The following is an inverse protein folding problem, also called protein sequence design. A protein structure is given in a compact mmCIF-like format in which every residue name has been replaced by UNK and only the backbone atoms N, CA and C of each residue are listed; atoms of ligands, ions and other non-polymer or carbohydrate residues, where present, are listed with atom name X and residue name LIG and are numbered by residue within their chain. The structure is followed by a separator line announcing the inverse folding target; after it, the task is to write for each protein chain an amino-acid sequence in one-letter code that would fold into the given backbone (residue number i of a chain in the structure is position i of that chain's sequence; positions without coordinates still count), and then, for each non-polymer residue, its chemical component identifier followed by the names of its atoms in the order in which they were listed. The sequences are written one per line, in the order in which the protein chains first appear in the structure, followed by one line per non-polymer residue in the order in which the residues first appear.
data_IF_672822366853
#
_entry.id   IF_672822366853
#
_cell.length_a   1.000
_cell.length_b   1.000
_cell.length_c   1.000
_cell.angle_alpha   90.00
_cell.angle_beta   90.00
_cell.angle_gamma   90.00
#
_symmetry.space_group_name_H-M   'P 1'
#
loop_
_entity.id
_entity.type
_entity.pdbx_description
1 polymer ?
#
# COMPACT_ATOMS: atom_id res chain seq x y z
N UNK A 1 -13.41 -12.26 17.34
CA UNK A 1 -13.18 -11.09 16.77
C UNK A 1 -12.06 -10.37 17.64
N UNK A 2 -11.12 -9.58 17.14
CA UNK A 2 -10.23 -8.86 17.93
C UNK A 2 -10.61 -7.72 18.20
N UNK A 3 -10.58 -7.60 20.12
CA UNK A 3 -11.03 -6.54 20.16
C UNK A 3 -9.95 -5.04 19.80
N UNK A 4 -9.62 -3.85 18.74
CA UNK A 4 -9.03 -2.84 19.00
C UNK A 4 -9.29 -2.01 19.72
N UNK A 5 -8.34 -1.03 20.25
CA UNK A 5 -9.22 0.01 21.02
C UNK A 5 -9.13 0.95 20.14
N UNK A 6 -10.13 1.69 19.51
CA UNK A 6 -11.04 2.26 18.15
C UNK A 6 -10.93 3.75 19.31
N UNK A 7 -9.88 4.54 19.07
CA UNK A 7 -10.34 5.91 19.39
C UNK A 7 -11.33 6.90 19.08
N UNK A 8 -11.55 7.16 19.50
CA UNK A 8 -12.81 8.57 19.30
C UNK A 8 -12.72 9.60 18.90
N UNK A 9 -13.23 10.21 17.24
CA UNK A 9 -12.61 11.42 16.67
C UNK A 9 -14.02 12.13 16.48
N UNK A 10 -13.74 13.44 17.38
CA UNK A 10 -15.09 14.36 16.68
C UNK A 10 -15.29 14.08 15.26
N UNK A 11 -16.91 14.45 14.62
CA UNK A 11 -17.35 14.82 13.27
C UNK A 11 -15.96 15.40 12.67
N UNK A 12 -15.58 16.42 13.35
CA UNK A 12 -14.69 17.22 12.25
C UNK A 12 -13.25 16.45 12.00
N UNK A 13 -12.81 16.57 13.07
CA UNK A 13 -11.70 15.25 12.81
C UNK A 13 -12.10 14.13 12.10
N UNK A 14 -12.67 13.46 11.81
CA UNK A 14 -13.37 12.61 10.86
C UNK A 14 -13.02 13.06 9.40
N UNK A 15 -13.97 14.00 9.44
CA UNK A 15 -13.68 14.95 7.98
C UNK A 15 -12.24 15.14 7.34
N UNK A 16 -11.46 15.43 8.35
CA UNK A 16 -10.22 15.90 8.14
C UNK A 16 -9.33 14.19 7.75
N UNK A 17 -9.45 13.44 8.84
CA UNK A 17 -8.63 12.27 8.53
C UNK A 17 -9.25 11.12 7.23
N UNK A 18 -10.13 11.53 6.87
CA UNK A 18 -11.27 10.33 5.34
C UNK A 18 -10.11 10.98 4.38
N UNK A 19 -9.45 12.39 4.16
CA UNK A 19 -8.75 12.86 3.18
C UNK A 19 -7.41 11.70 3.19
N UNK A 20 -6.63 11.56 4.20
CA UNK A 20 -5.98 10.81 4.63
C UNK A 20 -5.67 9.55 5.15
N UNK A 21 -6.36 8.68 4.85
CA UNK A 21 -6.10 7.07 5.70
C UNK A 21 -7.26 6.41 5.02
N UNK A 22 -6.95 5.33 4.58
CA UNK A 22 -8.43 4.64 3.86
C UNK A 22 -9.35 3.92 4.85
N UNK A 23 -9.19 3.79 6.71
CA UNK A 23 -10.32 3.45 6.89
C UNK A 23 -9.26 4.33 8.27
N UNK A 24 -10.52 4.69 8.96
CA UNK A 24 -10.38 5.87 10.41
C UNK A 24 -10.71 4.85 11.68
N UNK A 25 -11.44 3.46 11.72
CA UNK A 25 -11.33 2.37 12.84
C UNK A 25 -10.89 1.14 12.72
N UNK A 26 -10.68 0.86 11.61
CA UNK A 26 -9.18 -0.18 11.69
C UNK A 26 -8.21 0.05 12.17
N UNK A 27 -7.22 -1.46 12.75
CA UNK A 27 -5.85 -0.96 12.70
C UNK A 27 -4.77 -0.51 11.78
N UNK A 28 -5.12 -1.65 10.52
CA UNK A 28 -4.46 -1.37 9.48
C UNK A 28 -5.36 -0.32 8.15
N UNK A 29 -4.09 0.18 7.67
CA UNK A 29 -5.06 1.79 6.71
C UNK A 29 -3.83 2.24 5.96
N UNK A 30 -4.05 2.23 4.92
CA UNK A 30 -2.61 3.32 4.01
C UNK A 30 -2.84 4.69 4.23
N UNK A 31 -1.48 5.30 4.49
CA UNK A 31 -1.84 6.85 4.61
C UNK A 31 -1.73 7.15 2.64
N UNK A 32 -2.49 8.29 2.84
CA UNK A 32 -3.30 8.73 1.39
C UNK A 32 -2.74 9.82 0.98
N UNK A 33 -2.91 10.56 -0.06
CA UNK A 33 -2.70 11.71 -0.07
C UNK A 33 -1.98 12.82 0.68
N UNK A 34 -0.54 11.67 1.12
CA UNK A 34 -0.12 12.88 1.74
C UNK A 34 1.01 13.25 1.40
N UNK A 35 2.19 13.81 1.12
CA UNK A 35 3.43 14.24 0.65
C UNK A 35 4.36 13.11 1.24
N UNK A 36 5.14 12.29 0.32
CA UNK A 36 5.73 11.29 0.80
C UNK A 36 6.52 11.98 2.06
N UNK A 37 7.44 13.12 1.50
CA UNK A 37 8.23 13.98 2.39
C UNK A 37 7.12 14.19 3.84
N UNK A 38 5.94 13.94 3.79
CA UNK A 38 5.00 14.42 5.05
C UNK A 38 4.89 13.35 5.69
N UNK A 39 4.79 12.05 4.71
CA UNK A 39 4.49 10.88 5.42
C UNK A 39 5.77 10.18 6.29
N UNK A 40 6.75 10.73 5.89
CA UNK A 40 8.47 10.43 6.43
C UNK A 40 8.57 10.98 7.48
N UNK A 41 8.10 12.15 7.57
CA UNK A 41 8.03 12.97 9.03
C UNK A 41 7.19 12.70 9.94
N UNK A 42 5.96 12.35 9.32
CA UNK A 42 4.90 12.02 10.07
C UNK A 42 5.30 10.49 10.98
N UNK A 43 5.55 9.47 10.11
CA UNK A 43 6.17 8.60 10.54
C UNK A 43 7.58 8.28 11.52
N UNK A 44 8.59 8.94 10.79
CA UNK A 44 9.30 9.75 12.03
C UNK A 44 8.81 10.56 13.11
N UNK A 45 7.77 11.35 13.32
CA UNK A 45 7.66 11.77 14.77
C UNK A 45 7.25 10.59 15.45
N UNK A 46 6.22 10.08 14.58
CA UNK A 46 5.65 8.48 15.11
C UNK A 46 6.08 7.57 16.05
N UNK A 47 7.41 7.74 15.71
CA UNK A 47 8.44 6.78 16.42
C UNK A 47 8.73 6.90 17.92
N UNK A 48 8.47 7.93 18.07
CA UNK A 48 9.03 8.77 19.71
C UNK A 48 7.44 9.31 20.38
N UNK A 49 6.47 8.78 20.08
CA UNK A 49 5.08 9.63 20.65
C UNK A 49 4.23 8.45 21.10
N UNK A 50 3.13 8.26 22.55
CA UNK A 50 2.21 7.27 22.68
C UNK A 50 0.71 7.35 21.94
N UNK A 51 1.05 8.93 21.02
CA UNK A 51 -0.55 8.70 20.27
C UNK A 51 -0.28 8.04 18.99
N UNK A 52 -1.83 8.05 19.02
CA UNK A 52 -2.03 7.24 17.42
C UNK A 52 -1.46 8.38 16.57
N UNK A 53 -1.37 7.37 15.22
CA UNK A 53 -0.64 7.86 13.84
C UNK A 53 -2.02 9.04 13.92
N UNK A 54 -3.42 8.63 13.36
CA UNK A 54 -4.39 9.62 13.19
C UNK A 54 -4.04 11.02 14.06
N UNK A 55 -3.77 10.58 15.63
CA UNK A 55 -4.24 11.94 16.39
C UNK A 55 -2.92 12.16 16.00
N UNK A 56 -1.55 12.14 16.30
CA UNK A 56 -0.54 12.53 15.33
C UNK A 56 -0.65 13.41 14.50
N UNK A 57 -1.39 13.00 13.48
CA UNK A 57 -1.35 13.60 12.26
C UNK A 57 -1.96 15.01 12.38
N UNK A 58 -3.31 14.93 13.20
CA UNK A 58 -4.30 16.07 13.29
C UNK A 58 -3.79 16.76 14.63
N UNK A 59 -3.16 16.30 15.68
CA UNK A 59 -2.35 17.24 16.69
C UNK A 59 -1.14 18.24 16.07
N UNK A 60 -0.09 17.41 15.27
CA UNK A 60 1.22 18.27 15.23
C UNK A 60 1.05 18.42 13.15
N UNK A 61 0.26 17.97 12.57
CA UNK A 61 0.53 18.23 11.22
C UNK A 61 -0.44 18.58 10.31
N UNK A 62 -1.88 18.49 10.89
CA UNK A 62 -3.30 18.90 10.30
C UNK A 62 -3.35 20.60 10.02
N UNK A 63 -2.67 21.27 10.79
CA UNK A 63 -2.64 22.48 10.32
C UNK A 63 -1.62 23.43 9.81
N UNK A 64 -0.46 22.67 9.78
CA UNK A 64 0.90 22.75 8.29
C UNK A 64 -0.21 22.73 7.12
N UNK A 65 -0.58 21.04 6.98
CA UNK A 65 -1.56 21.60 5.76
C UNK A 65 -2.71 21.77 5.20
N UNK A 66 -3.62 22.61 6.59
CA UNK A 66 -4.60 23.56 6.20
C UNK A 66 -4.09 24.80 5.78
N UNK A 67 -2.66 25.10 6.49
CA UNK A 67 -2.47 26.75 5.86
C UNK A 67 -1.46 26.57 4.24
N UNK A 68 -1.56 25.60 3.91
CA UNK A 68 -1.28 25.07 2.87
C UNK A 68 -2.31 25.36 1.35
N UNK A 69 -3.46 25.20 2.01
CA UNK A 69 -4.36 24.69 1.27
C UNK A 69 -5.19 25.67 0.79
N UNK A 70 -4.73 26.67 0.56
CA UNK A 70 -5.70 27.07 -0.76
C UNK A 70 -5.94 26.80 -2.00
N UNK A 71 -6.81 26.33 -2.40
CA UNK A 71 -7.29 25.50 -3.43
C UNK A 71 -6.89 25.23 -4.83
N UNK A 72 -5.53 26.21 -5.25
CA UNK A 72 -4.92 25.59 -6.14
C UNK A 72 -3.58 25.44 -5.78
N UNK A 73 -3.34 24.27 -6.80
CA UNK A 73 -1.95 23.89 -7.02
C UNK A 73 -1.26 24.95 -6.95
N UNK A 74 -0.45 25.18 -6.37
CA UNK A 74 1.19 26.37 -6.58
C UNK A 74 1.89 25.81 -5.81
N UNK A 75 2.94 24.49 -6.01
CA UNK A 75 3.64 23.90 -5.85
C UNK A 75 4.74 24.58 -4.50
N UNK A 76 4.81 25.95 -5.11
CA UNK A 76 6.13 26.38 -4.44
C UNK A 76 5.70 27.49 -3.12
N UNK A 77 4.72 27.36 -2.29
CA UNK A 77 4.32 28.35 -1.17
C UNK A 77 4.40 27.11 0.00
N UNK A 78 4.44 25.56 -0.75
CA UNK A 78 4.57 24.35 0.15
C UNK A 78 5.29 24.27 0.32
N UNK A 79 6.35 24.40 -0.71
CA UNK A 79 7.73 23.67 -0.53
C UNK A 79 8.53 24.24 0.31
N UNK A 80 8.45 25.57 0.89
CA UNK A 80 9.61 26.43 1.30
C UNK A 80 9.15 26.21 3.43
N UNK A 81 8.11 25.61 3.39
CA UNK A 81 7.32 25.07 4.72
C UNK A 81 7.87 23.50 4.54
N UNK A 82 7.13 22.42 3.61
CA UNK A 82 7.98 21.27 3.76
C UNK A 82 9.06 21.30 3.76
N UNK A 83 9.81 22.18 2.50
CA UNK A 83 11.32 22.25 3.01
C UNK A 83 12.02 22.53 4.69
N UNK A 84 11.00 23.14 5.76
CA UNK A 84 11.20 23.77 6.58
C UNK A 84 11.23 22.77 7.34
N UNK A 85 9.99 21.59 7.18
CA UNK A 85 9.19 20.69 8.51
C UNK A 85 10.21 19.39 7.98
N UNK A 86 10.77 19.40 6.45
CA UNK A 86 11.88 18.42 6.23
C UNK A 86 13.25 18.65 6.34
N UNK A 87 13.54 20.07 6.52
CA UNK A 87 14.98 20.38 7.27
C UNK A 87 14.72 20.23 8.76
N UNK A 88 13.55 20.57 9.36
CA UNK A 88 13.83 20.37 10.98
C UNK A 88 13.82 18.90 10.75
N UNK A 89 13.04 18.22 10.02
CA UNK A 89 12.76 16.38 10.07
C UNK A 89 14.84 15.95 10.38
N UNK A 90 15.10 16.96 8.77
CA UNK A 90 16.43 16.25 8.46
C UNK A 90 17.91 16.39 9.78
N UNK A 91 17.85 17.01 9.57
CA UNK A 91 18.46 17.94 10.78
C UNK A 91 18.43 17.50 12.39
N UNK A 92 17.40 17.61 13.01
CA UNK A 92 16.57 17.02 14.10
C UNK A 92 16.69 15.73 14.71
N UNK A 93 16.72 14.98 13.31
CA UNK A 93 16.27 13.33 12.63
C UNK A 93 17.27 12.45 12.16
N UNK A 94 18.12 13.44 11.35
CA UNK A 94 19.29 12.65 11.18
C UNK A 94 19.15 11.30 10.28
N UNK A 95 18.25 11.12 9.12
CA UNK A 95 17.67 9.68 9.20
C UNK A 95 17.36 9.96 7.91
N UNK A 96 18.59 9.17 6.66
CA UNK A 96 18.58 8.59 5.33
C UNK A 96 17.43 7.80 5.16
N UNK A 97 16.83 7.24 6.22
CA UNK A 97 15.50 5.96 6.19
C UNK A 97 13.93 6.81 5.86
N UNK A 98 14.05 8.41 5.99
CA UNK A 98 12.54 8.61 5.57
C UNK A 98 12.54 8.74 4.11
N UNK A 99 14.21 9.03 3.52
CA UNK A 99 14.09 9.64 1.74
C UNK A 99 13.67 7.85 0.73
N UNK A 100 13.56 6.69 1.83
CA UNK A 100 13.14 5.37 1.54
C UNK A 100 11.64 5.35 1.57
N UNK A 101 11.02 5.92 2.35
CA UNK A 101 9.17 6.00 2.52
C UNK A 101 8.49 6.03 1.67
N UNK A 102 9.39 6.76 -0.06
CA UNK A 102 8.40 6.29 -1.18
C UNK A 102 8.96 4.96 -1.81
N UNK A 103 7.89 4.23 -1.65
CA UNK A 103 7.84 2.72 -2.53
C UNK A 103 6.43 2.15 -1.69
N UNK A 104 6.07 0.84 -2.35
CA UNK A 104 5.51 0.26 -2.30
C UNK A 104 5.55 -1.16 -2.49
N UNK A 105 6.15 -2.65 -1.92
CA UNK A 105 6.53 -3.91 -2.47
C UNK A 105 5.25 -4.72 -2.33
N UNK A 106 4.93 -5.27 -3.59
CA UNK A 106 3.97 -6.27 -3.63
C UNK A 106 4.43 -7.46 -4.05
N UNK A 107 3.79 -8.31 -3.36
CA UNK A 107 3.82 -9.94 -3.76
C UNK A 107 2.48 -10.87 -4.22
N UNK A 108 2.80 -11.51 -5.25
CA UNK A 108 1.27 -11.96 -5.85
C UNK A 108 1.73 -13.44 -6.13
N UNK A 109 1.30 -14.24 -5.38
CA UNK A 109 1.12 -15.92 -4.90
C UNK A 109 -0.16 -16.37 -6.19
N UNK A 110 0.22 -17.61 -6.73
CA UNK A 110 -0.57 -17.81 -7.32
C UNK A 110 -1.43 -17.59 -8.52
N UNK A 111 -0.51 -16.44 -8.69
CA UNK A 111 -0.75 -15.42 -9.89
C UNK A 111 -0.26 -16.62 -11.31
N UNK A 112 -1.57 -16.87 -11.66
CA UNK A 112 -1.77 -17.10 -13.30
C UNK A 112 -0.51 -16.52 -13.88
N UNK A 113 0.03 -17.17 -14.55
CA UNK A 113 1.68 -16.99 -15.87
C UNK A 113 0.69 -15.47 -16.86
N UNK A 114 -0.78 -14.97 -17.10
CA UNK A 114 -1.15 -14.45 -17.16
C UNK A 114 -1.12 -13.11 -16.03
N UNK A 115 -1.44 -13.17 -14.96
CA UNK A 115 -1.72 -12.78 -14.04
C UNK A 115 -0.25 -11.82 -13.89
N UNK A 116 1.14 -12.87 -13.79
CA UNK A 116 2.47 -12.58 -13.23
C UNK A 116 2.92 -11.33 -14.52
N UNK A 117 2.39 -11.85 -16.03
CA UNK A 117 2.81 -10.99 -16.89
C UNK A 117 2.10 -9.76 -16.91
N UNK A 118 0.95 -9.51 -16.33
CA UNK A 118 -0.30 -8.03 -16.13
C UNK A 118 0.65 -7.30 -15.14
N UNK A 119 0.79 -7.99 -14.10
CA UNK A 119 1.89 -7.55 -12.88
C UNK A 119 3.41 -6.75 -13.20
N UNK A 120 4.27 -7.82 -13.99
CA UNK A 120 5.16 -7.87 -14.58
C UNK A 120 5.31 -6.36 -15.58
N UNK A 121 4.47 -6.47 -16.51
CA UNK A 121 4.12 -5.34 -17.62
C UNK A 121 5.07 -3.75 -16.96
N UNK A 122 4.52 -4.06 -15.70
CA UNK A 122 5.26 -2.36 -15.23
C UNK A 122 6.86 -2.51 -15.54
N UNK A 123 7.21 -1.28 -15.26
CA UNK A 123 8.20 -0.84 -14.72
C UNK A 123 8.81 0.02 -13.66
N UNK A 124 8.06 0.18 -12.70
CA UNK A 124 7.76 1.11 -12.39
C UNK A 124 7.93 0.47 -10.60
N UNK A 125 8.57 -1.01 -10.18
CA UNK A 125 8.56 -1.32 -9.13
C UNK A 125 9.76 -3.07 -9.86
N UNK A 126 10.56 -3.19 -8.59
CA UNK A 126 11.71 -3.98 -9.28
C UNK A 126 10.77 -5.05 -8.89
N UNK A 127 10.96 -6.30 -10.27
CA UNK A 127 9.82 -7.61 -10.47
C UNK A 127 11.03 -8.45 -10.82
N UNK A 128 10.01 -9.59 -9.53
CA UNK A 128 11.00 -11.12 -9.58
C UNK A 128 9.55 -11.80 -9.64
N UNK A 129 9.68 -13.01 -10.44
CA UNK A 129 9.23 -13.86 -10.73
C UNK A 129 9.80 -15.44 -10.26
N UNK A 130 8.98 -16.67 -10.34
CA UNK A 130 9.70 -17.58 -10.29
C UNK A 130 9.47 -18.14 -11.62
N UNK A 131 11.20 -18.33 -11.84
CA UNK A 131 11.58 -19.14 -13.20
C UNK A 131 11.13 -20.41 -13.50
N UNK A 132 10.15 -20.51 -14.90
CA UNK A 132 10.30 -21.87 -15.59
C UNK A 132 11.45 -22.72 -15.58
N UNK A 133 12.42 -21.83 -15.69
CA UNK A 133 13.55 -22.49 -15.98
C UNK A 133 14.55 -23.34 -14.83
N UNK A 134 14.08 -22.97 -13.64
CA UNK A 134 14.61 -23.62 -12.42
C UNK A 134 13.41 -24.69 -11.66
N UNK A 135 12.28 -23.90 -12.08
CA UNK A 135 11.63 -24.36 -11.19
C UNK A 135 10.51 -25.36 -11.99
N UNK A 136 9.92 -27.07 -11.88
CA UNK A 136 9.18 -27.49 -12.32
C UNK A 136 7.44 -27.20 -12.17
N UNK A 137 6.25 -27.46 -12.96
CA UNK A 137 5.54 -26.81 -12.89
C UNK A 137 4.60 -28.48 -12.87
N UNK A 138 5.01 -29.37 -12.82
CA UNK A 138 4.09 -30.81 -13.03
C UNK A 138 4.32 -31.71 -11.94
N UNK A 139 4.24 -30.39 -10.59
CA UNK A 139 3.90 -31.22 -9.32
C UNK A 139 2.81 -30.49 -9.05
N UNK A 140 1.43 -31.62 -8.86
CA UNK A 140 0.01 -31.28 -7.86
C UNK A 140 -0.08 -30.77 -6.87
N UNK A 141 -0.29 -29.80 -6.47
CA UNK A 141 -0.53 -29.26 -5.37
C UNK A 141 -1.95 -29.30 -4.63
N UNK A 142 -2.06 -29.76 -3.60
CA UNK A 142 -3.74 -30.13 -2.87
C UNK A 142 -4.66 -30.60 -4.00
N UNK A 143 -3.37 -31.98 -4.50
CA UNK A 143 -3.62 -33.40 -5.53
C UNK A 143 -4.36 -32.59 -7.27
N UNK A 144 -3.63 -31.48 -7.39
CA UNK A 144 -4.02 -30.69 -8.33
C UNK A 144 -3.27 -30.61 -9.30
N UNK A 145 -3.07 -30.40 -10.66
CA UNK A 145 -1.98 -29.54 -10.71
C UNK A 145 -2.39 -27.93 -11.42
N UNK A 146 -1.30 -27.27 -11.49
CA UNK A 146 -1.42 -25.39 -11.42
C UNK A 146 -1.56 -25.30 -12.86
N UNK A 147 -3.31 -25.50 -13.26
CA UNK A 147 -3.39 -24.67 -14.66
C UNK A 147 -4.44 -23.69 -14.39
N UNK A 148 -4.84 -22.89 -15.07
CA UNK A 148 -5.85 -22.57 -15.37
C UNK A 148 -7.33 -22.85 -15.57
N UNK A 149 -8.20 -23.16 -14.84
CA UNK A 149 -10.11 -23.95 -14.99
C UNK A 149 -11.11 -22.80 -15.06
N UNK A 150 -11.25 -22.55 -16.44
CA UNK A 150 -12.12 -21.77 -17.13
C UNK A 150 -13.14 -22.25 -16.44
N UNK A 151 -14.79 -21.19 -15.75
CA UNK A 151 -15.51 -21.79 -15.07
C UNK A 151 -16.71 -22.23 -16.27
N UNK A 152 -16.50 -21.48 -18.23
CA UNK A 152 -17.29 -21.28 -18.72
C UNK A 152 -16.90 -23.04 -19.49
N UNK A 153 -15.60 -23.18 -19.62
CA UNK A 153 -14.94 -24.52 -20.05
C UNK A 153 -15.47 -25.63 -19.53
N UNK A 154 -15.30 -25.23 -18.05
CA UNK A 154 -16.06 -26.79 -16.97
C UNK A 154 -17.44 -27.33 -17.26
N UNK A 155 -18.21 -25.96 -17.30
CA UNK A 155 -19.42 -25.89 -17.33
C UNK A 155 -19.99 -26.40 -18.48
N UNK A 156 -19.07 -26.70 -19.47
CA UNK A 156 -19.47 -26.90 -20.85
C UNK A 156 -19.77 -28.37 -21.67
N UNK A 157 -20.34 -29.25 -22.42
CA UNK A 157 -20.18 -30.53 -22.79
C UNK A 157 -18.74 -31.31 -22.55
N UNK A 158 -18.03 -30.25 -23.12
CA UNK A 158 -16.28 -30.37 -23.01
C UNK A 158 -15.42 -30.56 -21.79
N UNK A 159 -16.22 -30.14 -20.31
CA UNK A 159 -15.08 -30.04 -18.98
C UNK A 159 -14.30 -31.16 -18.30
N UNK A 160 -15.17 -32.23 -18.69
CA UNK A 160 -14.47 -33.73 -17.95
C UNK A 160 -13.62 -33.87 -18.94
N UNK A 161 -13.53 -33.79 -20.40
CA UNK A 161 -12.43 -34.03 -21.36
C UNK A 161 -11.26 -33.07 -21.34
N UNK A 162 -11.73 -32.00 -21.04
CA UNK A 162 -10.77 -30.66 -20.27
C UNK A 162 -9.73 -31.45 -18.96
N UNK A 163 -10.65 -31.66 -18.56
CA UNK A 163 -9.53 -31.95 -17.21
C UNK A 163 -8.75 -33.33 -17.04
N UNK A 164 -9.21 -34.61 -17.82
CA UNK A 164 -8.70 -35.37 -17.89
C UNK A 164 -7.51 -35.66 -18.87
N UNK A 165 -7.60 -34.83 -19.68
CA UNK A 165 -6.35 -34.72 -20.72
C UNK A 165 -5.30 -33.36 -20.09
N UNK A 166 -5.40 -32.54 -19.69
CA UNK A 166 -4.58 -31.50 -18.59
C UNK A 166 -4.10 -32.61 -17.42
N UNK A 167 -4.79 -33.63 -16.87
CA UNK A 167 -4.21 -33.57 -15.41
C UNK A 167 -3.53 -35.52 -15.76
N UNK A 168 -3.56 -35.72 -17.17
CA UNK A 168 -2.92 -37.20 -18.04
C UNK A 168 -1.31 -36.97 -17.21
#
# INVERSE_FOLDING_TARGET
MNHYATEQFSSSELDILRRYFTNLDQPVFALVNLPEVVKGALFARYSRTHKSLRRLFLDEFVEDLVVSGDHSIDATVGLAKAEELYQRVFVEYGDDSVAQLGGVHLACEQASNLLTKVLEWGRLMSYLEQSTRYLSYDTRIDGRYRYHRDPEILGSPIGTKYVGEMDR
#
